data_IF_460609130996
#
_entry.id   IF_460609130996
#
_cell.length_a   1.000
_cell.length_b   1.000
_cell.length_c   1.000
_cell.angle_alpha   90.00
_cell.angle_beta   90.00
_cell.angle_gamma   90.00
#
_symmetry.space_group_name_H-M   'P 1'
#
loop_
_entity.id
_entity.type
_entity.pdbx_description
1 polymer ?
#
# COMPACT_ATOMS: atom_id res chain seq x y z
N UNK A 1 13.25 -15.63 -2.22
CA UNK A 1 13.76 -14.30 -1.43
C UNK A 1 13.85 -15.56 -0.06
N UNK A 2 15.33 -15.38 0.50
CA UNK A 2 15.88 -16.00 1.47
C UNK A 2 16.28 -15.41 2.73
N UNK A 3 16.13 -16.14 3.89
CA UNK A 3 16.20 -15.89 5.09
C UNK A 3 16.06 -13.70 5.33
N UNK A 4 14.78 -13.58 5.19
CA UNK A 4 15.10 -12.07 5.51
C UNK A 4 14.07 -11.59 6.88
N UNK A 5 15.11 -11.39 7.73
CA UNK A 5 14.61 -10.26 8.60
C UNK A 5 14.03 -8.90 8.60
N UNK A 6 12.92 -8.24 8.46
CA UNK A 6 12.43 -7.28 8.21
C UNK A 6 12.04 -6.60 9.64
N UNK A 7 12.10 -5.80 10.08
CA UNK A 7 11.21 -4.76 10.67
C UNK A 7 10.85 -3.11 9.98
N UNK A 8 9.52 -3.26 10.24
CA UNK A 8 8.85 -2.02 9.78
C UNK A 8 8.56 -1.32 10.84
N UNK A 9 8.58 0.01 11.08
CA UNK A 9 8.85 0.80 12.76
C UNK A 9 7.40 1.42 12.09
N UNK A 10 6.21 1.55 13.46
CA UNK A 10 5.24 2.76 13.01
C UNK A 10 5.66 3.87 12.33
N UNK A 11 4.75 4.49 11.73
CA UNK A 11 5.32 5.97 12.00
C UNK A 11 6.73 6.39 10.99
N UNK A 12 7.22 5.35 10.39
CA UNK A 12 8.47 5.22 9.53
C UNK A 12 7.71 4.81 7.79
N UNK A 13 8.85 5.60 7.40
CA UNK A 13 9.06 4.93 5.81
C UNK A 13 9.90 4.46 5.56
N UNK A 14 10.06 2.81 4.62
CA UNK A 14 10.59 2.41 4.82
C UNK A 14 10.95 2.20 3.05
N UNK A 15 12.09 2.22 2.49
CA UNK A 15 12.08 2.11 0.76
C UNK A 15 12.89 0.52 0.46
N UNK A 16 12.19 0.12 -0.30
CA UNK A 16 13.23 -1.56 -0.56
C UNK A 16 13.50 -1.30 -2.67
N UNK A 17 14.53 -1.66 -2.91
CA UNK A 17 15.23 -1.12 -4.00
C UNK A 17 16.06 -2.35 -4.50
N UNK A 18 16.29 -2.68 -5.54
CA UNK A 18 17.22 -3.52 -5.92
C UNK A 18 17.07 -3.87 -7.45
N UNK A 19 17.71 -5.44 -8.02
CA UNK A 19 17.54 -5.14 -9.03
C UNK A 19 16.33 -5.92 -9.99
N UNK A 20 15.86 -5.82 -10.52
CA UNK A 20 15.02 -6.41 -11.54
C UNK A 20 14.88 -7.93 -11.48
N UNK A 21 13.65 -8.81 -10.98
CA UNK A 21 13.80 -9.73 -10.36
C UNK A 21 14.40 -10.27 -8.70
N UNK A 22 15.13 -10.04 -8.40
CA UNK A 22 15.90 -9.40 -6.88
C UNK A 22 14.87 -10.14 -5.94
N UNK A 23 13.56 -10.32 -6.13
CA UNK A 23 12.38 -10.77 -4.62
C UNK A 23 11.40 -9.86 -4.14
N UNK A 24 11.85 -8.52 -5.02
CA UNK A 24 10.73 -7.17 -4.14
C UNK A 24 9.48 -7.48 -3.71
N UNK A 25 8.97 -7.66 -5.11
CA UNK A 25 7.54 -7.99 -5.15
C UNK A 25 7.17 -9.16 -4.43
N UNK A 26 7.68 -10.18 -4.87
CA UNK A 26 7.05 -11.51 -3.87
C UNK A 26 7.84 -11.51 -2.19
N UNK A 27 8.41 -10.98 -1.96
CA UNK A 27 8.83 -10.43 -0.14
C UNK A 27 7.52 -9.52 -0.06
N UNK A 28 6.89 -8.34 -0.71
CA UNK A 28 6.06 -7.51 -0.37
C UNK A 28 4.45 -8.50 -0.55
N UNK A 29 4.11 -9.20 -1.70
CA UNK A 29 3.24 -10.33 -1.56
C UNK A 29 2.96 -10.88 -0.50
N UNK A 30 4.18 -11.68 -0.37
CA UNK A 30 4.70 -12.27 0.79
C UNK A 30 4.06 -11.65 2.31
N UNK A 31 4.43 -10.62 2.92
CA UNK A 31 4.21 -9.83 3.87
C UNK A 31 2.64 -9.16 3.10
N UNK A 32 2.02 -8.81 2.46
CA UNK A 32 0.37 -8.93 2.42
C UNK A 32 -0.46 -10.39 2.60
N UNK A 33 0.42 -11.64 2.50
CA UNK A 33 -0.55 -12.79 2.45
C UNK A 33 -1.12 -12.74 1.13
N UNK A 34 -0.37 -12.24 -0.05
CA UNK A 34 -0.96 -12.40 -1.57
C UNK A 34 -0.44 -14.15 -2.16
N UNK A 35 1.18 -14.17 -1.69
CA UNK A 35 1.91 -15.20 -1.88
C UNK A 35 2.28 -15.81 -0.73
N UNK A 36 1.78 -17.30 -0.03
CA UNK A 36 2.73 -18.17 1.45
C UNK A 36 3.82 -17.83 1.01
N UNK A 37 5.04 -17.37 2.37
CA UNK A 37 6.35 -17.62 2.44
C UNK A 37 6.41 -19.13 2.85
N UNK A 38 7.53 -19.83 2.31
CA UNK A 38 7.76 -21.14 2.70
C UNK A 38 8.10 -20.96 3.97
N UNK A 39 8.72 -20.68 5.13
CA UNK A 39 9.15 -20.90 6.13
C UNK A 39 8.61 -19.37 6.68
N UNK A 40 8.92 -19.14 7.85
CA UNK A 40 8.94 -18.21 8.68
C UNK A 40 7.92 -17.29 9.67
N UNK A 41 7.90 -15.91 10.32
CA UNK A 41 6.55 -15.49 10.60
C UNK A 41 6.22 -14.56 10.29
N UNK A 42 5.12 -13.72 10.15
CA UNK A 42 4.71 -12.33 9.80
C UNK A 42 4.16 -11.86 11.25
N UNK A 43 4.38 -10.95 11.98
CA UNK A 43 4.03 -10.02 13.00
C UNK A 43 3.64 -8.83 12.52
N UNK A 44 2.24 -8.49 13.22
CA UNK A 44 1.79 -6.93 13.41
C UNK A 44 1.40 -6.72 14.57
N UNK A 45 1.97 -5.89 14.91
CA UNK A 45 1.80 -5.66 16.61
C UNK A 45 1.64 -6.15 17.61
N UNK A 46 2.74 -7.37 17.36
CA UNK A 46 2.68 -8.51 18.15
C UNK A 46 1.72 -9.65 18.02
N UNK A 47 1.41 -9.56 16.96
CA UNK A 47 -0.04 -10.45 16.77
C UNK A 47 0.54 -11.20 15.26
N UNK A 48 0.32 -12.56 15.82
CA UNK A 48 0.92 -13.37 14.49
C UNK A 48 -0.10 -13.74 13.08
N UNK A 49 0.07 -13.22 11.78
CA UNK A 49 -0.47 -13.40 11.01
C UNK A 49 -0.87 -14.46 10.20
N UNK A 50 -2.02 -15.26 9.56
CA UNK A 50 -1.79 -16.49 8.92
C UNK A 50 -1.42 -15.82 7.89
N UNK A 51 0.09 -16.89 6.76
CA UNK A 51 0.39 -16.74 5.52
C UNK A 51 -0.11 -16.47 4.50
N UNK A 52 -1.49 -16.59 4.83
CA UNK A 52 -2.75 -16.20 3.66
C UNK A 52 -3.50 -15.57 3.88
N UNK A 53 -3.71 -14.65 3.03
CA UNK A 53 -4.89 -13.12 3.33
C UNK A 53 -6.15 -13.65 3.64
N UNK A 54 -6.60 -14.89 2.96
CA UNK A 54 -8.05 -15.47 2.78
C UNK A 54 -8.29 -16.54 3.73
N UNK A 55 -7.24 -16.12 4.96
CA UNK A 55 -7.36 -17.02 6.27
C UNK A 55 -7.22 -15.91 7.18
N UNK A 56 -7.18 -14.67 6.87
CA UNK A 56 -6.93 -13.43 8.26
C UNK A 56 -8.27 -13.44 8.28
N UNK A 57 -8.40 -12.90 9.35
CA UNK A 57 -9.96 -12.18 9.44
C UNK A 57 -10.02 -10.26 9.44
N UNK A 58 -10.80 -9.80 9.63
CA UNK A 58 -11.29 -8.32 9.36
C UNK A 58 -10.13 -7.61 9.51
N UNK A 59 -9.84 -7.84 11.31
CA UNK A 59 -8.49 -6.80 11.91
C UNK A 59 -7.42 -7.05 11.23
N UNK A 60 -6.90 -8.22 10.98
CA UNK A 60 -5.91 -8.52 10.36
C UNK A 60 -5.72 -8.47 8.59
N UNK A 61 -7.01 -8.68 8.26
CA UNK A 61 -6.92 -7.84 6.54
C UNK A 61 -6.57 -6.84 7.21
N UNK A 62 -6.81 -5.87 7.50
CA UNK A 62 -7.22 -3.91 7.81
C UNK A 62 -5.69 -3.65 7.95
N UNK A 63 -4.95 -4.49 8.92
CA UNK A 63 -3.77 -4.21 9.29
C UNK A 63 -2.19 -3.96 8.60
N UNK A 64 -2.67 -4.71 6.92
CA UNK A 64 -1.59 -5.00 6.03
C UNK A 64 -2.43 -4.58 4.99
N UNK A 65 -2.16 -3.20 4.08
CA UNK A 65 -2.73 -2.97 2.52
C UNK A 65 -1.53 -2.97 2.11
N UNK A 66 -1.60 -3.51 0.90
CA UNK A 66 -0.85 -3.44 -0.28
C UNK A 66 -1.70 -2.76 -1.36
N UNK A 67 -0.94 -2.15 -2.12
CA UNK A 67 -1.30 -0.78 -3.59
C UNK A 67 -0.32 -1.53 -4.31
N UNK A 68 -0.86 -2.43 -5.70
CA UNK A 68 -0.33 -2.39 -6.95
C UNK A 68 0.09 -1.48 -7.68
N UNK A 69 0.81 -1.70 -8.94
CA UNK A 69 2.21 -1.17 -9.23
C UNK A 69 0.63 -0.70 -10.25
N UNK A 70 -0.09 -1.70 -10.67
CA UNK A 70 -1.14 -1.52 -12.34
C UNK A 70 -2.10 -1.48 -11.25
N UNK A 71 -2.79 -0.09 -11.17
CA UNK A 71 -4.02 0.03 -9.92
C UNK A 71 -5.37 -0.06 -11.07
N UNK A 72 -5.59 -0.37 -12.33
CA UNK A 72 -6.53 -0.36 -12.96
C UNK A 72 -7.16 -1.28 -12.91
N UNK A 73 -6.59 -2.92 -12.60
CA UNK A 73 -6.77 -3.87 -12.83
C UNK A 73 -7.40 -4.06 -11.56
N UNK A 74 -7.35 -3.11 -9.97
CA UNK A 74 -7.67 -3.24 -9.16
C UNK A 74 -9.13 -3.10 -9.11
N UNK A 75 -9.51 -2.11 -9.86
CA UNK A 75 -11.22 -2.07 -10.11
C UNK A 75 -12.26 -2.66 -11.08
N UNK A 76 -12.96 -3.07 -11.04
CA UNK A 76 -14.47 -3.14 -11.55
C UNK A 76 -14.78 -1.85 -12.49
N UNK A 77 -14.75 -2.38 -13.35
CA UNK A 77 -14.66 -1.34 -14.70
C UNK A 77 -16.56 -0.37 -14.75
N UNK A 78 -17.29 -1.38 -14.11
CA UNK A 78 -18.93 -1.52 -14.58
C UNK A 78 -18.99 -0.79 -13.34
N UNK A 79 -18.59 -0.72 -12.17
CA UNK A 79 -18.62 -0.16 -11.20
C UNK A 79 -17.85 1.67 -10.56
N UNK A 80 -18.35 2.49 -10.15
CA UNK A 80 -18.40 3.33 -9.83
C UNK A 80 -16.66 3.79 -8.86
N UNK A 81 -16.03 4.35 -9.06
CA UNK A 81 -14.85 4.05 -8.43
C UNK A 81 -14.89 4.58 -7.23
N UNK A 82 -15.69 5.56 -6.41
CA UNK A 82 -16.38 6.00 -5.06
C UNK A 82 -17.06 4.70 -4.58
N UNK A 83 -18.16 4.00 -5.14
CA UNK A 83 -18.62 3.33 -4.43
C UNK A 83 -17.07 1.58 -3.57
N UNK A 84 -16.38 1.71 -4.71
CA UNK A 84 -15.22 0.46 -4.91
C UNK A 84 -13.99 0.94 -3.53
N UNK A 85 -13.89 2.35 -3.60
CA UNK A 85 -12.89 3.01 -2.67
C UNK A 85 -14.11 2.89 -1.33
N UNK A 86 -14.66 3.61 -0.95
CA UNK A 86 -16.68 3.33 0.40
C UNK A 86 -15.72 1.54 0.45
N UNK A 87 -15.97 0.59 -0.58
CA UNK A 87 -16.58 -0.85 0.13
C UNK A 87 -15.08 -1.41 1.29
N UNK A 88 -14.09 -0.51 1.35
CA UNK A 88 -13.37 -0.89 2.11
C UNK A 88 -14.01 -0.34 3.40
N UNK A 89 -13.80 0.44 3.77
CA UNK A 89 -14.69 1.03 5.16
C UNK A 89 -15.54 0.31 5.61
N UNK A 90 -16.42 -0.09 4.88
CA UNK A 90 -17.84 -1.15 5.30
C UNK A 90 -16.94 -2.59 5.04
N UNK A 91 -16.44 -3.52 4.63
CA UNK A 91 -16.05 -4.46 4.65
C UNK A 91 -15.31 -5.18 5.61
N UNK A 92 -14.10 -3.81 6.27
CA UNK A 92 -13.47 -4.01 7.37
C UNK A 92 -13.38 -3.23 8.16
N UNK A 93 -13.84 -2.33 8.18
CA UNK A 93 -14.04 -1.69 9.93
C UNK A 93 -16.12 -1.86 10.09
N UNK A 94 -16.74 -2.27 9.30
CA UNK A 94 -18.38 -1.99 9.43
C UNK A 94 -19.16 -0.67 9.56
N UNK A 95 -18.28 -0.36 8.74
CA UNK A 95 -19.42 1.46 8.50
C UNK A 95 -20.46 1.15 7.85
N UNK A 96 -21.56 1.98 7.87
CA UNK A 96 -22.60 1.64 6.91
C UNK A 96 -22.87 2.50 5.27
N UNK A 97 -23.16 2.68 4.76
CA UNK A 97 -23.08 2.56 3.19
C UNK A 97 -22.93 4.02 2.90
N UNK A 98 -23.70 5.21 3.54
CA UNK A 98 -23.81 6.75 3.79
C UNK A 98 -21.73 7.07 4.58
N UNK A 99 -21.91 6.29 5.65
CA UNK A 99 -20.92 6.97 6.16
C UNK A 99 -19.58 6.52 5.71
N UNK A 100 -19.61 5.35 5.11
CA UNK A 100 -18.65 5.05 3.87
C UNK A 100 -18.54 5.82 2.81
N UNK A 101 -19.30 6.43 2.26
CA UNK A 101 -19.06 6.68 0.93
C UNK A 101 -18.59 8.36 1.39
N UNK A 102 -19.09 9.21 2.34
CA UNK A 102 -18.69 10.45 2.67
C UNK A 102 -17.38 10.38 3.29
N UNK A 103 -16.43 9.76 4.32
CA UNK A 103 -15.66 9.11 4.70
C UNK A 103 -14.39 9.04 3.01
N UNK A 104 -14.92 8.09 2.49
CA UNK A 104 -14.40 7.84 0.64
C UNK A 104 -14.30 8.87 0.11
N UNK A 105 -15.23 9.90 -0.06
CA UNK A 105 -15.34 11.66 -0.83
C UNK A 105 -13.92 12.38 -0.40
N UNK A 106 -14.17 12.17 0.73
CA UNK A 106 -13.13 13.41 1.78
C UNK A 106 -11.12 12.72 1.86
N UNK A 107 -11.23 11.48 1.12
CA UNK A 107 -9.72 10.85 1.37
C UNK A 107 -9.90 10.82 -0.34
N UNK A 108 -10.65 11.04 -0.73
CA UNK A 108 -10.24 11.15 -2.36
C UNK A 108 -10.04 12.81 -2.87
N UNK A 109 -10.33 13.29 -2.66
CA UNK A 109 -10.56 14.66 -2.25
C UNK A 109 -9.34 15.27 -1.69
N UNK A 110 -8.95 15.10 -0.52
CA UNK A 110 -7.82 15.23 -0.52
C UNK A 110 -6.42 14.56 -1.30
N UNK A 111 -6.51 13.80 -1.93
CA UNK A 111 -5.73 13.16 -3.10
C UNK A 111 -6.12 14.06 -3.95
N UNK A 112 -6.84 15.10 -4.43
CA UNK A 112 -7.62 15.69 -5.31
C UNK A 112 -8.39 14.77 -6.86
N UNK A 113 -8.68 13.96 -6.32
CA UNK A 113 -9.57 12.94 -7.37
C UNK A 113 -10.95 13.54 -7.70
N UNK A 114 -11.36 14.55 -8.87
CA UNK A 114 -12.44 14.94 -8.72
C UNK A 114 -12.98 14.73 -9.85
N UNK A 115 -14.66 14.52 -10.43
CA UNK A 115 -15.76 13.62 -9.57
C UNK A 115 -15.38 12.39 -9.07
N UNK A 116 -15.41 11.75 -8.44
CA UNK A 116 -15.24 10.05 -7.62
C UNK A 116 -15.94 9.18 -8.18
N UNK A 117 -17.31 9.68 -8.31
CA UNK A 117 -18.67 8.82 -8.81
C UNK A 117 -18.40 8.13 -10.14
N UNK A 118 -17.23 9.05 -10.93
CA UNK A 118 -17.02 8.29 -12.44
C UNK A 118 -16.55 6.60 -12.07
N UNK A 119 -16.94 5.94 -13.66
CA UNK A 119 -16.15 4.83 -13.85
C UNK A 119 -14.98 4.73 -14.06
N UNK A 120 -14.08 3.54 -13.43
CA UNK A 120 -13.14 3.89 -14.22
C UNK A 120 -11.96 4.21 -15.07
N UNK A 121 -12.71 3.91 -16.07
CA UNK A 121 -12.36 4.02 -17.45
C UNK A 121 -12.41 5.75 -18.08
N UNK A 122 -13.09 6.54 -16.75
CA UNK A 122 -12.94 8.05 -17.28
C UNK A 122 -11.79 8.87 -16.40
N UNK A 123 -11.42 7.83 -15.71
CA UNK A 123 -9.97 8.67 -15.05
C UNK A 123 -8.68 8.40 -15.67
N UNK A 124 -7.81 9.15 -15.74
CA UNK A 124 -6.40 8.61 -15.88
C UNK A 124 -5.89 7.96 -14.82
N UNK A 125 -4.65 7.82 -15.64
CA UNK A 125 -4.40 6.20 -14.67
C UNK A 125 -3.57 6.96 -13.63
N UNK A 126 -3.17 8.11 -13.09
CA UNK A 126 -2.46 8.50 -12.37
C UNK A 126 -3.89 8.69 -11.20
N UNK A 127 -5.13 9.30 -11.46
CA UNK A 127 -6.22 9.65 -10.80
C UNK A 127 -6.20 7.83 -10.20
N UNK A 128 -6.87 7.31 -10.95
CA UNK A 128 -6.53 5.43 -10.48
C UNK A 128 -5.91 5.11 -9.45
N UNK A 129 -4.52 5.47 -9.67
CA UNK A 129 -3.09 5.44 -8.65
C UNK A 129 -3.50 6.06 -7.33
N UNK A 130 -4.44 7.07 -7.12
CA UNK A 130 -4.69 7.84 -6.12
C UNK A 130 -5.64 7.25 -5.05
N UNK A 131 -6.92 6.61 -6.31
CA UNK A 131 -7.96 5.87 -6.10
C UNK A 131 -7.69 4.58 -5.04
N UNK A 132 -7.07 4.34 -5.97
CA UNK A 132 -5.75 2.70 -5.17
C UNK A 132 -5.63 2.84 -3.95
N UNK A 133 -4.53 4.32 -3.75
CA UNK A 133 -3.90 4.10 -2.78
C UNK A 133 -5.16 4.60 -1.45
N UNK A 134 -6.19 6.04 -1.77
CA UNK A 134 -7.23 6.01 -0.75
C UNK A 134 -7.98 5.08 -0.23
N UNK A 135 -8.30 3.90 -0.99
CA UNK A 135 -9.17 2.94 -0.88
C UNK A 135 -8.17 2.15 0.09
N UNK A 136 -6.42 1.69 0.21
CA UNK A 136 -5.80 1.37 1.31
C UNK A 136 -5.94 2.32 2.29
N UNK A 137 -5.99 3.12 2.32
CA UNK A 137 -5.62 4.14 3.70
C UNK A 137 -6.96 3.79 4.61
N UNK A 138 -8.58 3.93 3.29
CA UNK A 138 -9.68 3.92 4.41
C UNK A 138 -9.92 2.58 5.26
N UNK A 139 -8.97 1.37 4.98
CA UNK A 139 -8.45 0.54 5.81
C UNK A 139 -8.36 0.73 7.14
N UNK A 140 -7.36 2.34 7.23
CA UNK A 140 -6.65 2.66 8.57
C UNK A 140 -5.92 1.46 9.06
N UNK A 141 -4.90 1.66 7.81
CA UNK A 141 -3.64 0.01 7.95
C UNK A 141 -2.73 -0.08 9.22
N UNK A 142 -2.13 -0.45 9.67
CA UNK A 142 -1.11 -0.71 10.45
C UNK A 142 0.38 -0.47 9.54
N UNK A 143 0.31 -1.00 8.69
CA UNK A 143 1.62 -1.48 7.65
C UNK A 143 0.81 -1.09 5.99
N UNK A 144 1.44 -0.12 5.58
CA UNK A 144 0.86 -0.31 3.96
C UNK A 144 2.01 -0.52 3.17
N UNK A 145 1.83 -1.10 2.25
CA UNK A 145 3.06 -1.96 1.42
C UNK A 145 2.05 -1.25 -0.13
N UNK A 146 3.30 -0.44 -1.02
CA UNK A 146 3.17 0.08 -2.44
C UNK A 146 4.37 -0.12 -2.97
N UNK A 147 3.66 -1.14 -3.76
CA UNK A 147 4.83 -1.62 -5.31
C UNK A 147 4.80 -0.81 -6.22
N UNK A 148 5.61 -0.23 -6.45
CA UNK A 148 6.41 0.48 -7.60
C UNK A 148 4.95 1.54 -7.99
N UNK A 149 4.37 2.02 -7.42
CA UNK A 149 3.20 2.94 -7.04
C UNK A 149 3.30 4.06 -7.82
N UNK A 150 4.68 4.41 -7.98
CA UNK A 150 4.74 6.10 -8.70
C UNK A 150 5.84 6.10 -10.27
N UNK A 151 6.07 4.81 -10.40
CA UNK A 151 6.71 4.32 -11.43
C UNK A 151 5.97 5.03 -12.83
N UNK A 152 4.51 5.09 -13.08
CA UNK A 152 4.29 5.40 -13.94
C UNK A 152 3.81 6.54 -14.06
N UNK A 153 3.69 7.52 -12.54
CA UNK A 153 3.49 8.46 -12.74
C UNK A 153 4.07 10.13 -13.42
N UNK A 154 3.22 10.65 -13.67
CA UNK A 154 3.90 12.10 -14.01
C UNK A 154 4.58 12.71 -12.70
N UNK A 155 5.25 13.59 -13.00
CA UNK A 155 6.09 14.62 -11.36
C UNK A 155 5.13 14.85 -10.81
N UNK A 156 3.78 16.24 -11.43
CA UNK A 156 2.91 16.32 -10.38
C UNK A 156 2.14 15.43 -9.51
N UNK A 157 1.83 13.79 -10.52
CA UNK A 157 0.62 13.08 -10.27
C UNK A 157 1.70 12.17 -8.78
N UNK A 158 3.08 12.46 -8.94
CA UNK A 158 3.91 11.63 -8.23
C UNK A 158 4.26 12.70 -7.22
N UNK A 159 4.17 13.60 -7.04
CA UNK A 159 4.04 14.65 -5.89
C UNK A 159 3.01 14.07 -4.51
N UNK A 160 1.99 14.61 -5.50
CA UNK A 160 1.27 14.43 -4.34
C UNK A 160 0.24 12.94 -3.74
N UNK A 161 1.35 12.08 -4.84
CA UNK A 161 1.02 10.50 -3.92
C UNK A 161 1.77 10.30 -2.75
N UNK A 162 3.30 11.11 -2.76
CA UNK A 162 4.08 11.13 -1.98
C UNK A 162 3.83 11.95 -0.95
N UNK A 163 3.12 13.22 -0.99
CA UNK A 163 2.60 14.03 0.05
C UNK A 163 1.46 13.39 0.72
N UNK A 164 0.21 12.74 0.38
CA UNK A 164 -0.65 12.25 1.48
C UNK A 164 -0.05 11.03 1.94
N UNK A 165 1.27 9.59 0.80
CA UNK A 165 1.33 8.67 2.19
C UNK A 165 2.41 9.60 3.14
N UNK A 166 3.09 10.59 3.25
CA UNK A 166 3.56 11.02 4.18
C UNK A 166 2.94 11.69 5.20
N UNK A 167 1.20 12.52 4.71
CA UNK A 167 0.71 12.63 5.80
C UNK A 167 0.08 11.56 6.55
N UNK A 168 -0.10 10.66 6.25
CA UNK A 168 -0.98 9.08 6.66
C UNK A 168 0.26 8.43 7.46
N UNK A 169 1.30 8.30 7.26
CA UNK A 169 2.31 8.05 8.57
C UNK A 169 2.55 9.12 9.10
N UNK A 170 2.18 10.23 9.29
CA UNK A 170 2.90 11.84 9.99
C UNK A 170 1.42 11.54 11.07
N UNK A 171 0.05 11.55 10.89
CA UNK A 171 -0.98 11.70 11.22
C UNK A 171 -1.45 10.11 12.05
N UNK A 172 -0.90 9.28 11.28
CA UNK A 172 -1.61 7.85 11.31
C UNK A 172 -0.80 6.93 11.78
N UNK A 173 0.37 7.06 11.96
CA UNK A 173 1.59 6.18 12.98
C UNK A 173 1.61 4.91 11.77
N UNK A 174 1.20 5.28 10.20
CA UNK A 174 1.21 3.69 9.67
C UNK A 174 2.56 3.48 9.51
N UNK A 175 3.08 2.46 9.36
CA UNK A 175 4.75 1.74 8.65
C UNK A 175 4.59 1.49 7.13
N UNK A 176 5.07 2.19 6.50
CA UNK A 176 5.18 2.34 5.00
C UNK A 176 6.18 1.74 4.30
N UNK A 177 6.00 0.75 3.47
CA UNK A 177 7.12 0.10 2.56
C UNK A 177 6.64 0.01 1.17
N UNK A 178 7.83 0.99 0.71
CA UNK A 178 7.59 1.21 -0.74
C UNK A 178 8.35 0.65 -1.23
N UNK A 179 7.92 -0.25 -2.45
CA UNK A 179 9.15 -0.99 -3.34
C UNK A 179 9.36 0.33 -4.79
N UNK A 180 10.51 0.43 -4.87
CA UNK A 180 11.24 1.53 -5.96
C UNK A 180 12.40 2.13 -5.69
N UNK A 181 12.22 3.58 -5.92
CA UNK A 181 14.05 4.45 -5.97
C UNK A 181 13.52 5.59 -5.40
N UNK A 182 12.07 5.61 -4.72
CA UNK A 182 12.32 6.46 -3.88
C UNK A 182 13.08 6.99 -2.53
N UNK A 183 14.47 7.25 -2.38
CA UNK A 183 15.21 6.77 -1.39
C UNK A 183 15.04 8.47 -0.36
N UNK A 184 15.06 9.03 -1.31
CA UNK A 184 14.64 11.02 -0.58
C UNK A 184 13.46 10.96 0.34
N UNK A 185 12.68 10.08 0.02
CA UNK A 185 11.08 10.04 0.51
C UNK A 185 11.36 9.10 2.36
N UNK A 186 12.22 8.17 2.25
CA UNK A 186 12.24 7.19 3.18
C UNK A 186 13.36 7.81 4.34
N UNK A 187 12.52 7.16 5.64
CA UNK A 187 13.63 7.53 6.97
C UNK A 187 14.54 6.15 6.57
N UNK A 188 14.44 5.28 5.99
CA UNK A 188 15.43 3.94 6.19
C UNK A 188 15.21 3.36 4.72
N UNK A 189 16.44 3.21 3.94
CA UNK A 189 16.29 2.41 2.84
C UNK A 189 17.20 0.90 3.04
N UNK A 190 16.12 -0.23 2.19
CA UNK A 190 16.83 -1.32 2.22
C UNK A 190 17.11 -1.62 0.73
N UNK A 191 17.93 -2.76 0.36
CA UNK A 191 18.45 -3.56 -0.70
C UNK A 191 17.87 -4.80 -0.92
N UNK A 192 17.54 -5.73 -1.69
CA UNK A 192 17.57 -6.72 -1.88
C UNK A 192 18.21 -7.57 -2.94
N UNK A 193 19.42 -8.12 -3.05
CA UNK A 193 20.46 -8.69 -4.10
C UNK A 193 20.44 -10.37 -3.48
N UNK A 194 19.95 -10.99 -4.68
CA UNK A 194 20.31 -12.55 -4.68
C UNK A 194 18.98 -13.27 -3.83
N UNK A 195 18.00 -12.34 -3.44
CA UNK A 195 16.71 -12.96 -1.90
C UNK A 195 17.35 -13.01 -0.89
N UNK A 196 18.51 -11.52 -0.53
CA UNK A 196 18.82 -11.51 0.70
C UNK A 196 18.46 -9.69 0.92
N UNK A 197 17.86 -9.54 2.02
CA UNK A 197 17.83 -7.85 2.68
C UNK A 197 19.32 -7.44 3.13
N UNK A 198 19.57 -6.38 2.82
CA UNK A 198 20.51 -5.63 3.00
C UNK A 198 20.22 -4.24 3.52
N UNK A 199 21.24 -3.33 3.93
CA UNK A 199 21.30 -1.90 4.23
C UNK A 199 22.18 -1.11 3.54
N UNK A 200 21.20 -0.09 2.61
CA UNK A 200 21.88 1.02 1.96
C UNK A 200 22.81 1.79 2.62
N UNK A 201 22.72 2.19 4.34
CA UNK A 201 23.93 2.35 4.56
C UNK A 201 25.02 2.15 4.70
N UNK A 202 25.58 0.83 4.32
CA UNK A 202 26.73 0.12 3.99
C UNK A 202 27.65 0.39 2.91
N UNK A 203 26.84 1.53 1.65
CA UNK A 203 27.02 1.92 0.71
C UNK A 203 28.43 3.58 0.88
N UNK A 204 29.75 3.32 1.09
CA UNK A 204 30.54 4.62 0.78
C UNK A 204 30.66 5.19 -0.56
#
# INVERSE_FOLDING_TARGET
VEDVDLELAAGSRTTLSGVSGGGKTTLARALAGLTPPSAGTIEVGGVRLPRLARRRDRAQLRAIQYVHQDSRDSFDEFRGVLDQVADTARLLRGLDRAAARLEASEVLDSLGVEPADRRPGKLSGGQLQRCAVARALLAHPRVLICDEVTSALDAASRTRVLDVLTAAVERHGIALLMIGHEDTFADRALTITGGRLGSLTDGG
#
